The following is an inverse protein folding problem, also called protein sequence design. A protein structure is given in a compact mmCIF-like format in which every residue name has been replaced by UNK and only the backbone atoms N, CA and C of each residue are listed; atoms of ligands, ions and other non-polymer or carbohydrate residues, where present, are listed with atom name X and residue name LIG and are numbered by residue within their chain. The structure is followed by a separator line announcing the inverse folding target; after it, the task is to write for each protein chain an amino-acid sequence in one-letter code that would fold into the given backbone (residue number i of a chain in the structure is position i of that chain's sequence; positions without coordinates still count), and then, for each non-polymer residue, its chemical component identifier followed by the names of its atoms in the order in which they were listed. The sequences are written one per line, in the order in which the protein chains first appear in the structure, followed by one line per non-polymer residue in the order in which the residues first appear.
data_IF_231664464545
#
_entry.id   IF_231664464545
#
_cell.length_a   1.000
_cell.length_b   1.000
_cell.length_c   1.000
_cell.angle_alpha   90.00
_cell.angle_beta   90.00
_cell.angle_gamma   90.00
#
_symmetry.space_group_name_H-M   'P 1'
#
loop_
_entity.id
_entity.type
_entity.pdbx_description
1 polymer ?
#
# COMPACT_ATOMS: atom_id res chain seq x y z
N UNK A 1 -4.19 5.37 2.93
CA UNK A 1 -4.03 4.70 1.32
C UNK A 1 -4.93 5.83 0.25
N UNK A 2 -6.22 6.23 0.77
CA UNK A 2 -6.76 7.32 0.10
C UNK A 2 -6.00 8.75 -0.29
N UNK A 3 -5.46 9.62 0.70
CA UNK A 3 -4.63 10.17 0.42
C UNK A 3 -3.71 10.22 -0.54
N UNK A 4 -2.74 9.24 -0.71
CA UNK A 4 -1.69 8.97 -1.72
C UNK A 4 -1.94 8.34 -3.24
N UNK A 5 -3.10 7.27 -3.46
CA UNK A 5 -4.05 7.25 -4.28
C UNK A 5 -4.18 8.50 -4.63
N UNK A 6 -5.01 9.52 -4.30
CA UNK A 6 -5.72 11.03 -5.20
C UNK A 6 -4.66 11.94 -5.63
N UNK A 7 -3.42 11.76 -5.04
CA UNK A 7 -2.47 12.49 -5.54
C UNK A 7 -1.54 11.94 -6.72
N UNK A 8 -1.57 11.00 -6.77
CA UNK A 8 -0.19 10.15 -7.57
C UNK A 8 -0.93 8.80 -8.45
N UNK A 9 -1.93 8.47 -8.18
CA UNK A 9 -3.23 7.74 -9.00
C UNK A 9 -4.34 8.71 -9.95
N UNK A 10 -4.55 10.05 -9.24
CA UNK A 10 -5.66 10.49 -10.11
C UNK A 10 -5.41 10.72 -11.97
N UNK A 11 -3.78 10.43 -12.43
CA UNK A 11 -3.76 10.18 -13.49
C UNK A 11 -4.56 8.37 -14.35
N UNK A 12 -4.64 7.61 -13.06
CA UNK A 12 -5.34 6.68 -13.30
C UNK A 12 -6.68 6.47 -13.08
N UNK A 13 -7.06 6.73 -14.80
CA UNK A 13 -8.66 6.69 -15.12
C UNK A 13 -9.38 5.41 -14.14
N UNK A 14 -8.78 4.43 -13.49
CA UNK A 14 -9.23 3.60 -13.01
C UNK A 14 -8.58 3.17 -12.25
N UNK A 15 -8.52 3.47 -10.79
CA UNK A 15 -8.05 3.20 -9.86
C UNK A 15 -8.06 1.24 -10.17
N UNK A 16 -9.56 0.97 -9.20
CA UNK A 16 -9.76 -0.38 -9.29
C UNK A 16 -9.20 -1.39 -10.24
N UNK A 17 -8.94 -1.04 -11.57
CA UNK A 17 -8.18 -2.17 -12.86
C UNK A 17 -6.77 -2.22 -12.16
N UNK A 18 -6.38 -0.89 -11.82
CA UNK A 18 -5.09 -1.10 -11.62
C UNK A 18 -4.45 -2.25 -10.19
N UNK A 19 -5.60 -1.69 -9.40
CA UNK A 19 -5.76 -2.54 -8.10
C UNK A 19 -5.38 -4.40 -8.42
N UNK A 20 -6.66 -4.73 -9.26
CA UNK A 20 -6.73 -6.04 -10.08
C UNK A 20 -5.31 -6.05 -10.45
N UNK A 21 -4.64 -5.55 -11.52
CA UNK A 21 -3.36 -5.99 -11.86
C UNK A 21 -2.78 -6.45 -11.36
N UNK A 22 -2.12 -5.52 -10.05
CA UNK A 22 -1.45 -5.84 -8.87
C UNK A 22 -2.12 -6.93 -8.30
N UNK A 23 -3.13 -7.06 -7.95
CA UNK A 23 -3.78 -8.56 -7.19
C UNK A 23 -2.90 -9.16 -7.57
N UNK A 24 -3.48 -9.74 -9.24
CA UNK A 24 -3.38 -10.49 -9.95
C UNK A 24 -1.96 -10.81 -10.02
N UNK A 25 -1.03 -10.11 -10.30
CA UNK A 25 0.17 -10.27 -10.38
C UNK A 25 0.87 -10.56 -9.18
N UNK A 26 0.46 -10.74 -7.43
CA UNK A 26 0.58 -10.73 -6.25
C UNK A 26 0.29 -12.42 -6.25
N UNK A 27 -0.53 -12.80 -7.36
CA UNK A 27 -1.11 -14.03 -6.76
C UNK A 27 -2.47 -14.06 -5.75
N UNK A 28 -3.13 -13.06 -5.82
CA UNK A 28 -4.10 -12.51 -4.49
C UNK A 28 -5.63 -12.04 -5.12
N UNK A 29 -5.63 -12.51 -6.43
CA UNK A 29 -7.28 -12.51 -7.21
C UNK A 29 -8.11 -13.14 -6.69
N UNK A 30 -7.94 -14.11 -5.47
CA UNK A 30 -9.37 -14.23 -4.89
C UNK A 30 -9.29 -13.73 -3.67
N UNK A 31 -10.28 -13.65 -2.89
CA UNK A 31 -10.55 -13.31 -1.27
C UNK A 31 -9.91 -14.66 -0.40
N UNK A 32 -10.20 -15.32 -0.58
CA UNK A 32 -9.23 -16.96 0.07
C UNK A 32 -7.26 -16.61 0.15
N UNK A 33 -7.02 -16.07 -1.40
CA UNK A 33 -5.45 -16.03 -1.33
C UNK A 33 -5.47 -15.10 -0.31
N UNK A 34 -5.90 -13.67 -0.53
CA UNK A 34 -5.90 -12.39 0.04
C UNK A 34 -5.67 -12.77 1.67
N UNK A 35 -6.69 -13.80 2.03
CA UNK A 35 -6.97 -14.13 3.49
C UNK A 35 -5.57 -14.78 4.49
N UNK A 36 -4.99 -15.40 3.19
CA UNK A 36 -4.09 -16.36 3.58
C UNK A 36 -2.62 -15.34 3.57
N UNK A 37 -2.35 -14.01 2.68
CA UNK A 37 -0.90 -13.48 2.94
C UNK A 37 -1.11 -12.51 3.87
N UNK A 38 -0.58 -12.70 5.02
CA UNK A 38 -0.44 -11.70 6.24
C UNK A 38 0.23 -10.15 5.54
N UNK A 39 1.02 -10.12 4.98
CA UNK A 39 1.24 -8.74 4.22
C UNK A 39 0.34 -8.29 3.70
N UNK A 40 -0.02 -9.28 3.00
CA UNK A 40 -1.80 -7.94 2.80
C UNK A 40 -3.16 -7.69 3.30
N UNK A 41 -2.84 -8.83 4.64
CA UNK A 41 -3.99 -8.19 6.04
C UNK A 41 -3.15 -7.17 6.27
N UNK A 42 -1.89 -7.25 6.65
CA UNK A 42 -1.24 -6.50 7.47
C UNK A 42 -1.23 -4.61 6.92
N UNK A 43 -0.93 -4.82 5.48
CA UNK A 43 -1.89 -3.63 4.11
C UNK A 43 -2.54 -2.91 4.71
N UNK A 44 -3.69 -4.06 4.95
CA UNK A 44 -5.36 -3.62 5.27
C UNK A 44 -5.59 -2.38 6.67
N UNK A 45 -4.61 -3.06 7.65
CA UNK A 45 -4.34 -2.63 8.80
C UNK A 45 -3.89 -1.64 8.50
N UNK A 46 -3.11 -0.97 7.84
CA UNK A 46 -2.13 0.06 7.98
C UNK A 46 -1.09 -0.36 8.71
N UNK A 47 -0.31 -1.54 8.66
CA UNK A 47 1.03 -2.28 9.11
C UNK A 47 1.60 -2.02 8.04
N UNK A 48 2.68 -1.17 8.03
CA UNK A 48 4.13 -1.79 7.32
C UNK A 48 5.22 -2.61 7.67
N UNK A 49 5.74 -3.60 7.24
CA UNK A 49 6.96 -4.72 7.55
C UNK A 49 7.94 -4.07 7.23
N UNK A 50 8.88 -3.37 7.84
CA UNK A 50 10.39 -2.73 7.64
C UNK A 50 11.08 -4.26 6.87
N UNK A 51 12.45 -3.83 6.34
CA UNK A 51 13.14 -4.44 6.62
C UNK A 51 13.96 -5.47 7.45
N UNK A 52 13.79 -5.31 8.69
CA UNK A 52 14.21 -5.94 9.93
C UNK A 52 13.09 -6.75 10.64
N UNK A 53 12.05 -6.62 10.30
CA UNK A 53 11.30 -7.52 10.40
C UNK A 53 10.03 -6.83 11.73
N UNK A 54 10.34 -5.21 11.91
CA UNK A 54 9.44 -4.41 12.53
C UNK A 54 8.29 -3.86 11.68
N UNK A 55 7.31 -4.10 12.47
CA UNK A 55 5.97 -3.62 12.17
C UNK A 55 5.89 -2.26 12.37
N UNK A 56 5.65 -1.20 11.26
CA UNK A 56 5.19 0.03 11.56
C UNK A 56 3.92 0.37 11.36
N UNK A 57 3.70 0.69 12.32
CA UNK A 57 1.87 0.99 12.91
C UNK A 57 1.91 2.51 11.82
N UNK A 58 1.30 2.76 10.56
CA UNK A 58 0.88 4.30 10.08
C UNK A 58 -0.29 4.98 10.93
N UNK A 59 -0.76 4.40 11.95
CA UNK A 59 -1.97 4.90 12.54
C UNK A 59 -1.60 5.68 13.54
N UNK A 60 -0.42 4.57 14.20
CA UNK A 60 0.14 5.16 15.35
C UNK A 60 0.98 6.73 15.32
N UNK A 61 1.68 7.16 13.97
CA UNK A 61 2.12 8.12 13.77
C UNK A 61 1.38 9.36 13.81
N UNK A 62 0.06 9.90 14.13
CA UNK A 62 -0.62 10.80 14.30
C UNK A 62 -0.62 11.80 13.05
N UNK A 63 -1.10 12.89 13.23
CA UNK A 63 -1.32 14.36 12.34
C UNK A 63 0.04 15.05 12.65
N UNK A 64 0.95 14.67 13.42
CA UNK A 64 2.47 15.86 13.79
C UNK A 64 2.85 15.78 12.20
N UNK A 65 3.25 16.98 12.33
CA UNK A 65 4.59 17.43 10.75
C UNK A 65 5.56 16.07 10.00
N UNK A 66 6.04 15.76 11.56
CA UNK A 66 6.94 14.72 11.36
C UNK A 66 5.92 13.43 10.93
N UNK A 67 4.73 12.90 11.54
CA UNK A 67 4.38 11.72 11.18
C UNK A 67 3.61 11.70 9.55
N UNK A 68 2.93 13.23 9.47
CA UNK A 68 2.57 13.29 7.85
C UNK A 68 3.80 13.37 6.56
N UNK A 69 4.93 13.55 7.56
CA UNK A 69 6.22 13.25 6.55
C UNK A 69 5.74 11.70 6.18
N UNK A 70 6.69 11.09 6.95
CA UNK A 70 6.46 9.39 7.11
C UNK A 70 5.61 9.29 6.57
N UNK A 71 3.93 9.03 6.71
CA UNK A 71 3.24 8.75 5.79
C UNK A 71 3.38 8.99 4.43
N UNK A 72 3.50 10.41 4.06
CA UNK A 72 3.95 10.35 2.28
C UNK A 72 4.54 9.66 2.38
N UNK A 73 6.40 9.60 2.97
CA UNK A 73 7.37 8.91 1.85
C UNK A 73 6.85 7.31 2.10
N UNK A 74 5.97 7.18 3.11
CA UNK A 74 5.68 5.77 3.12
C UNK A 74 4.55 5.51 1.64
N UNK A 75 4.13 6.09 1.45
CA UNK A 75 2.95 5.90 0.62
C UNK A 75 3.79 5.95 -0.53
N UNK A 76 4.88 6.90 -1.36
CA UNK A 76 5.04 7.15 -2.51
C UNK A 76 5.99 5.82 -2.37
N UNK A 77 6.97 5.61 -1.32
CA UNK A 77 7.46 4.29 -1.69
C UNK A 77 6.81 3.25 -2.01
N UNK A 78 5.64 2.75 -1.69
CA UNK A 78 4.51 1.34 -2.02
C UNK A 78 4.63 1.80 -3.15
N UNK A 79 3.61 2.97 -3.82
CA UNK A 79 3.49 3.51 -5.16
C UNK A 79 4.41 3.39 -6.18
N UNK A 80 5.89 3.71 -5.97
CA UNK A 80 6.80 3.42 -6.56
C UNK A 80 7.16 1.62 -7.04
N UNK A 81 6.71 0.72 -5.64
CA UNK A 81 6.76 -0.23 -6.06
C UNK A 81 5.74 -1.31 -6.22
N UNK A 82 4.61 -0.24 -6.11
CA UNK A 82 3.62 -1.06 -7.08
C UNK A 82 3.49 -0.94 -9.03
N UNK A 83 3.81 0.54 -9.11
CA UNK A 83 4.00 0.71 -10.54
C UNK A 83 5.07 -0.37 -11.27
N UNK A 84 6.01 -0.47 -10.51
CA UNK A 84 7.44 -1.68 -10.67
C UNK A 84 6.71 -3.42 -10.94
N UNK A 85 5.68 -3.33 -10.37
CA UNK A 85 4.95 -4.62 -10.36
C UNK A 85 4.22 -5.01 -11.37
N UNK A 86 3.65 -3.14 -11.74
CA UNK A 86 2.67 -3.67 -13.61
C UNK A 86 3.78 -2.83 -14.31
N UNK A 87 4.88 -3.04 -13.81
CA UNK A 87 5.66 -2.97 -15.60
C UNK A 87 6.45 -4.30 -16.18
#
# INVERSE_FOLDING_TARGET
MQYCAKEKLASVTNVDNVKNQVLDKLGLSTPAEQKKDTGYMDGIEGLLNAKDGQKLDLDSLGNTELGKKVKTKACDLVLKQGVNFLS
#
